data_IF_376311412187
#
_entry.id   IF_376311412187
#
_cell.length_a   1.000
_cell.length_b   1.000
_cell.length_c   1.000
_cell.angle_alpha   90.00
_cell.angle_beta   90.00
_cell.angle_gamma   90.00
#
_symmetry.space_group_name_H-M   'P 1'
#
loop_
_entity.id
_entity.type
_entity.pdbx_description
1 polymer ?
#
# COMPACT_ATOMS: atom_id res chain seq x y z
N UNK A 1 -9.04 26.16 -23.92
CA UNK A 1 -7.62 25.26 -24.18
C UNK A 1 -7.72 24.66 -22.74
N UNK A 2 -7.33 23.64 -21.96
CA UNK A 2 -7.55 23.38 -20.59
C UNK A 2 -5.99 23.37 -20.57
N UNK A 3 -5.47 23.85 -19.16
CA UNK A 3 -4.24 24.37 -19.01
C UNK A 3 -3.98 23.95 -17.67
N UNK A 4 -2.83 23.22 -17.54
CA UNK A 4 -2.12 22.35 -16.18
C UNK A 4 -0.92 22.90 -15.38
N UNK A 5 -1.31 23.90 -14.68
CA UNK A 5 -0.29 23.98 -13.98
C UNK A 5 0.26 23.25 -12.63
N UNK A 6 1.84 23.92 -12.55
CA UNK A 6 1.94 23.39 -11.56
C UNK A 6 2.44 23.68 -10.20
N UNK A 7 2.35 23.44 -9.07
CA UNK A 7 2.23 24.15 -7.76
C UNK A 7 2.46 23.11 -6.36
N UNK A 8 2.55 23.51 -5.51
CA UNK A 8 2.78 22.97 -3.63
C UNK A 8 2.12 23.63 -3.07
N UNK A 9 1.11 22.23 -3.10
CA UNK A 9 -0.01 22.19 -1.56
C UNK A 9 0.86 22.07 -0.22
N UNK A 10 0.65 23.25 0.62
CA UNK A 10 1.10 23.33 2.17
C UNK A 10 -0.15 23.80 2.87
N UNK A 11 0.00 23.09 4.05
CA UNK A 11 -1.16 24.04 4.92
C UNK A 11 -2.66 23.99 4.50
N UNK A 12 -2.93 23.69 3.35
CA UNK A 12 -4.90 24.55 3.01
C UNK A 12 -4.41 25.20 1.75
N UNK A 13 -2.88 25.41 1.48
CA UNK A 13 -2.70 26.97 0.47
C UNK A 13 -1.90 26.49 -0.56
N UNK A 14 -2.56 26.07 -1.86
CA UNK A 14 -1.94 25.93 -2.88
C UNK A 14 -1.06 27.42 -3.66
N UNK A 15 0.54 26.96 -3.45
CA UNK A 15 1.06 27.93 -4.32
C UNK A 15 1.31 27.82 -5.99
N UNK A 16 1.13 28.30 -6.36
CA UNK A 16 1.38 28.38 -7.89
C UNK A 16 2.82 28.08 -8.06
N UNK A 17 3.94 27.76 -9.18
CA UNK A 17 4.83 28.50 -9.55
C UNK A 17 4.63 29.24 -10.48
N UNK A 18 4.01 28.82 -11.20
CA UNK A 18 3.77 29.78 -12.20
C UNK A 18 2.71 30.44 -12.59
N UNK A 19 2.50 31.64 -13.20
CA UNK A 19 1.47 32.82 -13.27
C UNK A 19 0.81 32.40 -14.41
N UNK A 20 -0.85 32.19 -14.07
CA UNK A 20 -1.64 31.98 -15.09
C UNK A 20 -2.28 32.83 -15.80
N UNK A 21 -2.25 33.01 -17.15
CA UNK A 21 -1.80 33.93 -18.40
C UNK A 21 -4.10 33.99 -18.60
N UNK A 22 -4.70 33.98 -17.28
CA UNK A 22 -6.08 34.24 -16.83
C UNK A 22 -6.34 35.40 -16.44
N UNK A 23 -7.22 36.38 -16.96
CA UNK A 23 -7.38 37.60 -16.12
C UNK A 23 -8.92 38.07 -15.50
N UNK A 24 -9.76 36.68 -15.86
CA UNK A 24 -11.11 36.73 -14.91
C UNK A 24 -11.15 35.69 -14.18
N UNK A 25 -12.28 35.50 -13.79
CA UNK A 25 -12.78 34.39 -12.41
C UNK A 25 -12.92 32.97 -13.65
N UNK A 26 -12.68 31.95 -13.36
CA UNK A 26 -13.25 30.40 -14.05
C UNK A 26 -13.17 29.43 -13.21
N UNK A 27 -13.79 28.46 -13.03
CA UNK A 27 -13.75 27.33 -12.62
C UNK A 27 -12.57 26.52 -12.56
N UNK A 28 -11.69 25.89 -11.95
CA UNK A 28 -10.28 25.04 -11.34
C UNK A 28 -10.33 24.01 -10.71
N UNK A 29 -10.05 22.64 -11.61
CA UNK A 29 -10.01 21.56 -10.71
C UNK A 29 -8.23 21.62 -10.42
N UNK A 30 -8.31 20.99 -8.72
CA UNK A 30 -7.13 20.73 -8.57
C UNK A 30 -6.68 19.09 -8.75
N UNK A 31 -6.34 18.76 -8.52
CA UNK A 31 -5.36 17.77 -8.67
C UNK A 31 -4.25 17.35 -7.78
N UNK A 32 -4.61 16.48 -6.67
CA UNK A 32 -3.36 16.29 -6.03
C UNK A 32 -2.29 15.12 -6.83
N UNK A 33 -1.09 15.32 -6.66
CA UNK A 33 -0.43 14.13 -6.99
C UNK A 33 0.68 13.25 -5.66
N UNK A 34 -0.51 11.98 -5.35
CA UNK A 34 0.53 11.68 -3.98
C UNK A 34 1.43 10.66 -4.64
N UNK A 35 2.56 11.02 -4.34
CA UNK A 35 3.73 9.88 -4.64
C UNK A 35 3.79 8.41 -3.56
N UNK A 36 3.19 7.68 -3.76
CA UNK A 36 3.50 6.27 -3.11
C UNK A 36 4.56 5.73 -2.30
N UNK A 37 5.14 6.49 -2.09
CA UNK A 37 6.19 6.76 -1.59
C UNK A 37 6.17 7.49 0.04
N UNK A 38 4.74 7.13 0.62
CA UNK A 38 4.74 7.12 1.92
C UNK A 38 5.68 5.73 3.24
N UNK A 39 6.35 5.87 3.63
CA UNK A 39 7.08 4.73 3.93
C UNK A 39 5.85 3.92 4.68
N UNK A 40 5.88 2.69 4.18
CA UNK A 40 4.99 1.92 4.43
C UNK A 40 5.56 2.23 6.51
N UNK A 41 4.65 2.90 7.32
CA UNK A 41 4.58 2.74 8.58
C UNK A 41 4.98 0.81 8.95
N UNK A 42 6.28 1.12 9.23
CA UNK A 42 6.95 -0.33 9.54
C UNK A 42 6.26 -1.31 10.69
N UNK A 43 5.41 -2.06 10.30
CA UNK A 43 4.14 -2.45 10.97
C UNK A 43 5.33 -3.61 11.83
N UNK A 44 5.19 -3.55 13.03
CA UNK A 44 5.86 -4.00 13.96
C UNK A 44 5.83 -5.78 13.27
N UNK A 45 7.05 -5.41 13.05
CA UNK A 45 7.48 -7.48 12.39
C UNK A 45 6.97 -8.33 13.75
N UNK A 46 6.08 -9.44 12.82
CA UNK A 46 5.83 -10.65 13.89
C UNK A 46 7.14 -10.67 14.30
N UNK A 47 6.89 -10.50 15.92
CA UNK A 47 8.11 -11.16 16.75
C UNK A 47 8.27 -13.09 16.36
N UNK A 48 8.97 -13.32 15.94
CA UNK A 48 9.52 -14.52 15.43
C UNK A 48 10.02 -15.58 17.11
N UNK A 49 9.31 -15.91 16.98
CA UNK A 49 9.29 -16.99 18.77
C UNK A 49 7.98 -17.18 19.31
N UNK A 50 6.78 -16.07 19.10
CA UNK A 50 5.29 -16.05 19.71
C UNK A 50 4.76 -17.32 19.85
N UNK A 51 4.93 -18.44 18.99
CA UNK A 51 4.52 -19.79 19.22
C UNK A 51 4.39 -20.74 20.20
N UNK A 52 4.14 -20.50 21.59
CA UNK A 52 3.91 -21.34 22.83
C UNK A 52 3.01 -22.19 22.63
N UNK A 53 3.39 -23.31 22.17
CA UNK A 53 2.25 -24.22 21.72
C UNK A 53 3.21 -25.58 21.80
N UNK A 54 2.60 -26.81 22.76
CA UNK A 54 3.23 -27.96 22.63
C UNK A 54 2.69 -29.01 21.15
N UNK A 55 3.99 -29.19 20.36
CA UNK A 55 3.42 -29.58 19.27
C UNK A 55 3.58 -31.03 19.70
N UNK A 56 2.07 -31.92 19.65
CA UNK A 56 2.17 -33.43 19.55
C UNK A 56 2.36 -34.20 18.13
N UNK A 57 3.61 -34.38 17.56
CA UNK A 57 3.47 -35.18 16.45
C UNK A 57 2.50 -36.54 16.84
N UNK A 58 1.29 -36.69 15.76
CA UNK A 58 0.80 -38.13 16.05
C UNK A 58 1.58 -39.16 15.47
N UNK A 59 1.53 -40.53 16.13
CA UNK A 59 1.99 -41.54 15.89
C UNK A 59 1.87 -42.05 14.84
N UNK A 60 1.03 -41.81 14.08
CA UNK A 60 0.85 -42.12 12.45
C UNK A 60 1.01 -41.22 11.85
N UNK A 61 2.06 -40.39 12.05
CA UNK A 61 2.43 -39.22 10.68
C UNK A 61 2.90 -40.01 9.85
N UNK A 62 3.92 -41.42 9.99
CA UNK A 62 4.53 -41.45 8.94
C UNK A 62 3.54 -42.75 8.16
N UNK A 63 2.16 -42.89 8.86
CA UNK A 63 1.28 -44.06 7.74
C UNK A 63 1.13 -43.56 6.69
N UNK A 64 1.72 -44.62 5.36
CA UNK A 64 1.29 -44.19 3.83
C UNK A 64 -0.48 -43.68 4.19
N UNK A 65 -0.59 -42.66 3.44
CA UNK A 65 -2.16 -42.26 2.95
C UNK A 65 -2.86 -43.56 2.20
N UNK A 66 -3.77 -43.85 2.40
CA UNK A 66 -4.35 -44.49 1.18
C UNK A 66 -4.88 -43.95 0.18
N UNK A 67 -5.59 -43.05 0.27
CA UNK A 67 -5.85 -41.86 -0.86
C UNK A 67 -4.90 -41.53 -1.82
N UNK A 68 -3.48 -42.01 -1.39
CA UNK A 68 -2.57 -41.92 -2.22
C UNK A 68 -1.61 -43.01 -3.03
N UNK A 69 -2.55 -44.23 -2.83
CA UNK A 69 -1.43 -45.30 -3.07
C UNK A 69 -2.38 -45.73 -4.68
N UNK A 70 -3.55 -45.06 -4.83
CA UNK A 70 -3.79 -45.19 -6.33
C UNK A 70 -2.86 -44.30 -7.49
N UNK A 71 -2.30 -43.25 -6.98
CA UNK A 71 -0.89 -42.17 -7.57
C UNK A 71 0.24 -42.63 -7.66
N UNK A 72 0.88 -43.70 -6.73
CA UNK A 72 1.93 -44.07 -7.12
C UNK A 72 2.83 -45.53 -7.74
#
# INVERSE_FOLDING_TARGET
MLTTLSGTYRNGTIILDEVPPIDHDVPVIVTFLENDKRPKATGKGVRLGSWNGKYSLPDDFNEPLDDLADYM
#
